data_IF_566326495535
#
_entry.id   IF_566326495535
#
_cell.length_a   1.000
_cell.length_b   1.000
_cell.length_c   1.000
_cell.angle_alpha   90.00
_cell.angle_beta   90.00
_cell.angle_gamma   90.00
#
_symmetry.space_group_name_H-M   'P 1'
#
loop_
_entity.id
_entity.type
_entity.pdbx_description
1 polymer ?
#
# COMPACT_ATOMS: atom_id res chain seq x y z
N UNK A 1 0.34 12.66 20.35
CA UNK A 1 0.79 11.14 19.02
C UNK A 1 0.18 10.46 18.51
N UNK A 2 0.54 10.84 17.27
CA UNK A 2 0.08 10.34 16.06
C UNK A 2 0.16 8.71 15.92
N UNK A 3 -1.07 7.72 16.04
CA UNK A 3 -0.65 6.34 15.50
C UNK A 3 -0.69 6.10 14.28
N UNK A 4 0.26 4.79 13.48
CA UNK A 4 -0.01 4.75 12.16
C UNK A 4 -0.98 4.15 12.33
N UNK A 5 -2.36 3.75 11.96
CA UNK A 5 -3.05 2.72 11.62
C UNK A 5 -2.98 1.47 9.51
N UNK A 6 -3.43 0.64 9.95
CA UNK A 6 -3.66 0.25 8.91
C UNK A 6 -4.73 -0.59 8.41
N UNK A 7 -5.01 -0.85 7.31
CA UNK A 7 -5.54 -2.14 6.77
C UNK A 7 -6.33 -2.73 5.52
N UNK A 8 -6.22 -4.08 5.02
CA UNK A 8 -6.64 -4.38 4.11
C UNK A 8 -7.69 -3.82 3.00
N UNK A 9 -7.24 -3.28 1.88
CA UNK A 9 -8.53 -3.54 1.22
C UNK A 9 -8.23 -4.82 0.66
N UNK A 10 -9.67 -5.47 -0.05
CA UNK A 10 -9.18 -6.94 -0.48
C UNK A 10 -10.44 -6.89 -1.07
N UNK A 11 -10.01 -7.87 -1.96
CA UNK A 11 -11.20 -8.11 -3.10
C UNK A 11 -12.00 -9.39 -2.22
N UNK A 12 -13.20 -9.65 -2.70
CA UNK A 12 -14.80 -10.96 -2.13
C UNK A 12 -14.95 -11.17 -3.56
N UNK A 13 -15.64 -12.83 -3.21
CA UNK A 13 -16.01 -13.27 -4.77
C UNK A 13 -16.96 -13.01 -5.20
N UNK A 14 -18.03 -11.91 -4.74
CA UNK A 14 -18.95 -11.31 -5.06
C UNK A 14 -18.40 -9.56 -6.03
N UNK A 15 -17.27 -10.11 -6.45
CA UNK A 15 -16.47 -9.19 -6.78
C UNK A 15 -16.63 -7.49 -6.16
N UNK A 16 -16.74 -7.44 -5.28
CA UNK A 16 -16.77 -5.90 -4.49
C UNK A 16 -15.10 -6.35 -3.87
N UNK A 17 -14.80 -4.69 -3.72
CA UNK A 17 -13.83 -4.34 -2.58
C UNK A 17 -14.21 -4.23 -1.39
N UNK A 18 -13.56 -4.02 -0.86
CA UNK A 18 -13.79 -4.30 0.90
C UNK A 18 -12.67 -3.99 1.64
N UNK A 19 -12.89 -3.47 2.67
CA UNK A 19 -11.99 -2.58 3.50
C UNK A 19 -11.77 -3.36 4.80
N UNK A 20 -10.39 -4.07 5.41
CA UNK A 20 -10.91 -4.49 6.86
C UNK A 20 -10.80 -3.57 8.06
N UNK A 21 -10.91 -3.94 9.07
CA UNK A 21 -11.36 -3.04 10.43
C UNK A 21 -9.69 -2.42 10.42
N UNK A 22 -9.49 -1.08 10.61
CA UNK A 22 -8.17 -0.93 11.10
C UNK A 22 -7.41 -1.63 12.53
N UNK A 23 -6.01 -1.98 12.31
CA UNK A 23 -5.45 -2.52 13.17
C UNK A 23 -4.83 -1.79 13.87
N UNK A 24 -5.43 -2.02 15.77
CA UNK A 24 -4.67 -1.32 16.54
C UNK A 24 -3.37 -2.34 17.14
N UNK A 25 -2.93 -2.99 16.52
CA UNK A 25 -1.66 -3.77 16.79
C UNK A 25 -0.63 -2.70 16.21
N UNK A 26 0.03 -2.14 17.42
CA UNK A 26 1.51 -1.36 16.54
C UNK A 26 2.29 -2.18 17.28
N UNK A 27 4.10 -2.45 16.73
CA UNK A 27 4.95 -2.62 16.98
C UNK A 27 5.15 -1.35 17.98
N UNK A 28 5.95 -0.95 19.14
CA UNK A 28 7.02 -0.20 19.72
C UNK A 28 8.56 -0.02 19.26
N UNK A 29 8.75 0.84 18.84
CA UNK A 29 9.90 1.35 18.34
C UNK A 29 10.91 0.91 19.78
N UNK A 30 12.04 0.72 19.79
CA UNK A 30 12.82 0.46 21.54
C UNK A 30 12.89 1.91 22.32
N UNK A 31 12.37 2.87 21.63
CA UNK A 31 12.80 4.38 22.16
C UNK A 31 11.05 5.04 22.35
N UNK A 32 10.11 3.90 22.07
CA UNK A 32 8.58 4.42 22.77
C UNK A 32 8.25 5.65 22.13
N UNK A 33 8.56 6.00 20.91
CA UNK A 33 8.12 7.04 19.74
C UNK A 33 7.96 7.50 19.33
N UNK A 34 7.75 6.07 18.34
CA UNK A 34 6.54 5.71 16.98
C UNK A 34 5.96 4.35 17.29
N UNK A 35 4.98 4.34 16.78
CA UNK A 35 3.83 3.16 16.94
C UNK A 35 3.80 2.81 15.13
N UNK A 36 4.42 2.03 15.17
CA UNK A 36 4.10 1.85 13.62
C UNK A 36 3.15 0.23 13.62
N UNK A 37 2.43 0.64 12.69
CA UNK A 37 1.22 -0.64 12.24
C UNK A 37 1.69 -1.64 12.13
N UNK A 38 1.03 -2.71 12.53
CA UNK A 38 1.03 -4.29 12.48
C UNK A 38 -0.41 -4.37 11.76
N UNK A 39 0.12 -4.83 10.47
CA UNK A 39 -1.02 -5.33 9.33
C UNK A 39 -0.67 -7.48 9.38
N UNK A 40 -2.36 -7.47 9.97
CA UNK A 40 -2.17 -9.47 9.84
C UNK A 40 -2.10 -9.56 8.61
N UNK A 41 -1.66 -10.88 8.90
CA UNK A 41 -1.48 -11.57 7.49
C UNK A 41 -2.65 -12.27 6.73
N UNK A 42 -3.65 -12.16 7.72
CA UNK A 42 -4.76 -12.39 7.23
C UNK A 42 -6.48 -11.52 7.92
N UNK A 43 -6.65 -11.42 6.89
CA UNK A 43 -8.48 -10.86 6.93
C UNK A 43 -9.30 -11.39 7.78
N UNK A 44 -9.61 -11.13 8.72
CA UNK A 44 -10.72 -11.99 9.77
C UNK A 44 -12.29 -11.33 9.10
N UNK A 45 -12.79 -11.34 8.01
CA UNK A 45 -14.45 -11.15 7.46
C UNK A 45 -15.48 -12.24 7.80
N UNK A 46 -15.82 -12.40 8.89
CA UNK A 46 -17.19 -13.75 8.88
C UNK A 46 -18.14 -13.69 7.66
N UNK A 47 -18.22 -12.92 6.81
CA UNK A 47 -18.72 -13.07 5.25
C UNK A 47 -18.38 -13.70 4.14
N UNK A 48 -17.25 -14.18 4.50
CA UNK A 48 -16.42 -14.82 3.51
C UNK A 48 -15.41 -16.10 4.24
N UNK A 49 -15.43 -17.02 3.89
CA UNK A 49 -14.36 -18.01 3.53
C UNK A 49 -13.24 -17.57 3.53
N UNK A 50 -12.12 -17.42 4.16
CA UNK A 50 -10.29 -17.18 4.25
C UNK A 50 -9.72 -17.43 3.02
N UNK A 51 -10.21 -18.61 2.46
CA UNK A 51 -9.47 -18.66 1.26
C UNK A 51 -10.26 -18.14 0.06
N UNK A 52 -11.48 -17.28 0.02
CA UNK A 52 -11.82 -16.81 -1.04
C UNK A 52 -12.21 -15.35 -1.00
N UNK A 53 -10.76 -14.65 -0.07
CA UNK A 53 -10.48 -13.50 -0.09
C UNK A 53 -9.22 -13.23 -0.69
N UNK A 54 -9.07 -12.25 -2.04
CA UNK A 54 -8.16 -11.78 -2.68
C UNK A 54 -7.33 -10.35 -1.82
N UNK A 55 -6.08 -10.43 -1.55
CA UNK A 55 -5.63 -9.35 -1.38
C UNK A 55 -5.06 -8.06 -2.16
N UNK A 56 -5.58 -7.12 -2.35
CA UNK A 56 -5.25 -5.93 -3.34
C UNK A 56 -4.30 -4.96 -2.24
N UNK A 57 -4.44 -3.96 -1.70
CA UNK A 57 -3.90 -2.83 -1.30
C UNK A 57 -3.13 -3.45 0.94
N UNK A 58 -2.30 -3.52 0.76
CA UNK A 58 -1.78 -2.77 2.20
C UNK A 58 -1.87 -0.90 2.29
N UNK A 59 -2.75 -0.80 3.38
CA UNK A 59 -3.01 0.64 3.57
C UNK A 59 -2.42 0.58 4.59
N UNK A 60 -1.89 1.83 4.81
CA UNK A 60 -1.47 3.01 6.47
C UNK A 60 -1.28 4.23 6.20
N UNK A 61 -1.34 4.99 7.19
CA UNK A 61 -0.70 6.16 7.08
C UNK A 61 0.69 6.57 7.23
N UNK A 62 1.41 7.73 7.02
CA UNK A 62 2.86 7.52 6.71
C UNK A 62 2.42 9.72 7.20
N UNK A 63 1.99 9.65 8.99
CA UNK A 63 1.95 10.86 9.25
C UNK A 63 3.56 11.92 9.40
N UNK A 64 5.11 11.18 9.26
CA UNK A 64 6.11 11.78 9.39
C UNK A 64 6.97 11.18 8.40
N UNK A 65 6.68 10.23 7.56
CA UNK A 65 8.09 10.19 6.67
C UNK A 65 7.11 10.68 5.21
N UNK A 66 8.80 10.43 4.28
CA UNK A 66 8.92 11.37 3.02
C UNK A 66 8.84 10.28 1.97
N UNK A 67 8.84 8.80 2.59
CA UNK A 67 8.66 7.89 1.62
C UNK A 67 8.30 6.57 2.34
N UNK A 68 7.97 5.54 1.54
CA UNK A 68 8.04 4.10 1.93
C UNK A 68 9.26 4.06 2.68
N UNK A 69 8.95 2.95 3.66
CA UNK A 69 9.75 2.47 4.49
C UNK A 69 10.69 1.41 3.89
N UNK A 70 11.79 0.59 4.07
CA UNK A 70 12.61 -0.50 4.11
C UNK A 70 11.22 -1.91 4.47
N UNK A 71 10.72 -1.70 5.72
CA UNK A 71 9.82 -2.43 6.31
C UNK A 71 8.61 -2.11 5.44
N UNK A 72 7.95 -1.45 4.98
CA UNK A 72 7.13 -1.72 4.73
C UNK A 72 7.09 -2.23 2.84
N UNK A 73 8.60 -1.90 2.49
CA UNK A 73 8.78 -2.82 1.24
C UNK A 73 8.84 -4.20 1.01
N UNK A 74 9.64 -4.55 2.67
CA UNK A 74 9.54 -6.07 2.94
C UNK A 74 8.19 -6.50 3.43
N UNK A 75 7.78 -6.21 4.34
CA UNK A 75 5.92 -6.50 4.79
C UNK A 75 5.48 -6.93 3.59
N UNK A 76 4.87 -6.32 2.67
CA UNK A 76 4.72 -6.61 1.38
C UNK A 76 4.74 -7.61 0.39
N UNK A 77 6.10 -7.53 0.55
CA UNK A 77 6.91 -8.68 0.10
C UNK A 77 6.32 -10.46 0.63
N UNK A 78 6.37 -10.26 1.86
CA UNK A 78 6.24 -11.24 2.77
C UNK A 78 4.70 -11.63 2.57
N UNK A 79 4.08 -10.76 2.72
CA UNK A 79 2.76 -10.40 2.38
C UNK A 79 2.07 -11.47 0.89
N UNK A 80 3.06 -11.10 0.02
CA UNK A 80 2.69 -11.54 -1.10
C UNK A 80 3.28 -12.94 -1.35
N UNK A 81 4.37 -13.50 -0.54
CA UNK A 81 4.72 -14.61 -0.81
C UNK A 81 3.80 -15.45 -0.26
N UNK A 82 2.79 -15.18 1.14
CA UNK A 82 1.47 -15.92 1.33
C UNK A 82 0.48 -16.46 0.45
N UNK A 83 -0.03 -15.03 -0.23
CA UNK A 83 -1.42 -14.56 -0.53
C UNK A 83 -1.03 -14.52 -2.34
N UNK A 84 0.12 -14.72 -2.57
CA UNK A 84 0.45 -14.67 -3.80
C UNK A 84 0.13 -12.93 -4.15
N UNK A 85 1.25 -12.53 -5.24
CA UNK A 85 1.09 -11.02 -5.66
C UNK A 85 0.44 -10.29 -6.63
N UNK A 86 -0.26 -11.52 -7.62
CA UNK A 86 -1.56 -10.85 -8.46
C UNK A 86 -2.63 -11.50 -8.55
N UNK A 87 -3.82 -11.37 -8.63
CA UNK A 87 -4.92 -12.84 -9.07
C UNK A 87 -5.54 -11.90 -10.12
N UNK A 88 -6.22 -12.60 -11.18
CA UNK A 88 -7.68 -12.05 -12.07
C UNK A 88 -8.93 -11.76 -11.52
N UNK A 89 -9.10 -10.87 -11.72
CA UNK A 89 -10.58 -10.55 -11.58
C UNK A 89 -11.05 -9.76 -12.33
N UNK A 90 -12.81 -9.95 -12.78
CA UNK A 90 -13.46 -8.60 -13.74
C UNK A 90 -13.44 -7.35 -13.06
N UNK A 91 -13.06 -6.11 -14.10
CA UNK A 91 -13.52 -5.02 -14.10
C UNK A 91 -14.69 -4.54 -13.99
N UNK A 92 -15.33 -3.14 -14.24
CA UNK A 92 -16.52 -2.44 -14.23
C UNK A 92 -16.81 -3.18 -15.96
N UNK A 93 -16.08 -3.12 -16.73
CA UNK A 93 -16.46 -3.46 -17.93
C UNK A 93 -16.67 -5.07 -18.25
N UNK A 94 -16.50 -5.67 -17.35
CA UNK A 94 -16.90 -7.21 -17.07
C UNK A 94 -15.79 -7.64 -18.02
N UNK A 95 -14.17 -6.81 -17.84
CA UNK A 95 -13.36 -7.46 -18.99
C UNK A 95 -12.39 -8.27 -17.70
N UNK A 96 -11.39 -8.82 -17.77
CA UNK A 96 -10.55 -9.85 -16.95
C UNK A 96 -9.11 -8.80 -16.75
N UNK A 97 -8.84 -8.43 -16.02
CA UNK A 97 -7.42 -7.67 -15.38
C UNK A 97 -6.78 -8.23 -14.53
N UNK A 98 -5.64 -8.06 -14.36
CA UNK A 98 -4.69 -8.39 -13.17
C UNK A 98 -4.11 -7.72 -12.29
N UNK A 99 -5.20 -7.76 -10.94
CA UNK A 99 -4.88 -7.00 -9.63
C UNK A 99 -4.05 -7.27 -9.26
N UNK A 100 -3.22 -6.27 -8.94
CA UNK A 100 -1.52 -6.57 -8.53
C UNK A 100 -1.46 -6.28 -6.99
N UNK A 101 -1.02 -6.75 -6.15
CA UNK A 101 -0.68 -6.48 -4.53
C UNK A 101 0.48 -5.26 -4.57
N UNK A 102 -0.30 -4.05 -3.76
CA UNK A 102 0.71 -2.71 -3.54
C UNK A 102 0.47 -2.34 -2.34
N UNK A 103 1.51 -1.96 -1.56
CA UNK A 103 1.49 -1.32 -0.38
C UNK A 103 1.24 0.62 -0.51
N UNK A 104 0.49 1.11 0.15
CA UNK A 104 -0.22 2.57 -0.37
C UNK A 104 0.41 3.18 1.22
N UNK A 105 0.88 4.24 0.99
CA UNK A 105 1.09 4.58 2.57
C UNK A 105 0.64 6.35 2.15
N UNK A 106 -0.35 6.66 3.16
CA UNK A 106 -1.38 8.38 2.56
C UNK A 106 0.22 9.25 3.46
N UNK A 107 -0.03 10.03 2.80
CA UNK A 107 0.70 11.45 3.63
C UNK A 107 -0.57 12.42 3.37
N UNK A 108 -0.04 13.90 4.89
CA UNK A 108 -0.76 15.37 5.02
C UNK A 108 0.74 16.32 4.68
N UNK A 109 0.00 17.48 4.37
CA UNK A 109 1.19 17.98 3.83
C UNK A 109 0.43 19.72 5.40
N UNK A 110 -1.02 18.74 5.96
CA UNK A 110 -1.42 20.08 7.04
C UNK A 110 -0.62 19.74 8.20
N UNK A 111 -0.41 21.39 8.99
CA UNK A 111 0.17 21.31 10.10
C UNK A 111 -0.99 21.61 11.02
N UNK A 112 -2.24 21.03 10.21
CA UNK A 112 -3.27 21.10 11.65
C UNK A 112 -3.71 19.14 11.87
N UNK A 113 -3.14 19.05 13.08
CA UNK A 113 -3.00 17.85 13.58
C UNK A 113 -4.76 17.16 14.22
N UNK A 114 -5.57 18.19 14.24
CA UNK A 114 -6.89 17.57 14.37
C UNK A 114 -8.03 17.88 13.20
N UNK A 115 -7.40 18.50 12.15
CA UNK A 115 -7.71 18.35 10.79
C UNK A 115 -7.06 17.71 9.35
N UNK A 116 -6.10 16.69 9.97
CA UNK A 116 -5.21 16.31 8.21
C UNK A 116 -5.93 16.16 7.29
N UNK A 117 -4.95 16.91 6.17
CA UNK A 117 -5.49 16.74 4.72
C UNK A 117 -4.96 15.44 4.36
N UNK A 118 -5.60 14.88 3.70
CA UNK A 118 -5.35 13.58 2.34
C UNK A 118 -4.77 14.45 1.22
N UNK A 119 -3.24 14.68 1.50
CA UNK A 119 -2.75 15.44 -0.25
C UNK A 119 -1.56 14.11 -0.82
N UNK A 120 -2.02 13.36 -1.03
CA UNK A 120 -1.60 12.31 -1.46
C UNK A 120 -1.26 10.85 -0.77
N UNK A 121 -0.65 10.06 -1.59
CA UNK A 121 0.14 8.83 -0.91
C UNK A 121 1.37 8.79 -1.54
N UNK A 122 1.84 7.35 -1.22
CA UNK A 122 3.02 6.36 -1.70
C UNK A 122 2.86 5.28 -2.08
N UNK A 123 2.99 4.58 -3.00
CA UNK A 123 2.94 3.15 -3.48
C UNK A 123 3.85 2.68 -3.50
N UNK A 124 4.15 1.10 -3.86
CA UNK A 124 4.91 0.18 -4.04
C UNK A 124 4.08 -1.22 -4.23
N UNK A 125 4.29 -1.43 -6.24
CA UNK A 125 3.75 -2.35 -6.24
C UNK A 125 4.92 -3.71 -6.33
N UNK A 126 5.53 -4.52 -5.75
CA UNK A 126 5.88 -5.38 -5.33
C UNK A 126 6.48 -5.91 -7.15
N UNK A 127 5.49 -6.44 -7.69
CA UNK A 127 5.85 -6.84 -9.08
C UNK A 127 5.91 -5.96 -10.55
N UNK A 128 5.88 -4.82 -10.23
CA UNK A 128 7.07 -3.57 -10.79
C UNK A 128 7.97 -3.04 -10.58
N UNK A 129 8.48 -3.67 -9.16
CA UNK A 129 9.38 -2.60 -8.73
C UNK A 129 9.33 -0.92 -8.49
N UNK A 130 8.79 -0.32 -8.78
CA UNK A 130 8.87 1.09 -8.81
C UNK A 130 7.92 1.46 -7.11
N UNK A 131 8.99 2.35 -6.96
CA UNK A 131 8.39 3.25 -5.77
C UNK A 131 7.71 4.68 -6.51
N UNK A 132 6.93 4.78 -6.25
CA UNK A 132 6.05 6.26 -6.98
C UNK A 132 5.30 6.52 -5.58
N UNK A 133 5.09 8.16 -5.90
CA UNK A 133 4.43 9.24 -5.20
C UNK A 133 3.69 9.48 -6.09
N UNK A 134 1.84 9.64 -5.18
CA UNK A 134 0.97 10.18 -6.14
C UNK A 134 0.65 11.66 -5.13
N UNK A 135 0.39 12.77 -5.75
CA UNK A 135 -0.06 13.89 -5.16
C UNK A 135 -1.48 14.76 -5.81
N UNK A 136 -2.09 14.93 -4.88
CA UNK A 136 -3.77 15.20 -5.13
C UNK A 136 -3.38 16.87 -4.84
N UNK A 137 -3.51 17.49 -6.08
CA UNK A 137 -3.90 18.82 -5.66
C UNK A 137 -4.26 20.03 -6.85
N UNK A 138 -5.03 20.66 -6.26
CA UNK A 138 -6.15 21.79 -7.29
C UNK A 138 -6.80 20.79 -7.75
N UNK A 139 -7.28 19.76 -7.49
CA UNK A 139 -8.29 18.95 -8.13
C UNK A 139 -7.64 17.85 -9.23
N UNK A 140 -6.43 17.56 -9.10
CA UNK A 140 -5.29 17.27 -10.15
C UNK A 140 -4.26 16.02 -9.74
N UNK A 141 -4.10 14.78 -10.06
CA UNK A 141 -3.74 13.82 -9.79
C UNK A 141 -2.28 13.82 -10.18
N UNK A 142 -1.13 14.23 -9.68
CA UNK A 142 0.29 14.15 -9.97
C UNK A 142 1.02 12.56 -9.74
N UNK A 143 1.92 11.97 -10.86
CA UNK A 143 2.64 10.61 -10.30
C UNK A 143 4.04 11.18 -10.44
N UNK A 144 4.73 10.53 -9.46
CA UNK A 144 6.15 10.93 -9.55
C UNK A 144 6.71 9.48 -9.53
N UNK A 145 7.53 9.06 -9.88
CA UNK A 145 8.40 7.64 -9.61
C UNK A 145 9.56 8.75 -9.10
N UNK A 146 9.51 7.73 -7.72
CA UNK A 146 10.54 8.00 -6.89
C UNK A 146 11.79 6.97 -6.45
N UNK A 147 11.70 5.75 -7.09
CA UNK A 147 12.67 4.79 -7.03
C UNK A 147 12.54 3.47 -7.88
N UNK A 148 13.11 3.19 -8.08
CA UNK A 148 13.13 1.42 -8.04
C UNK A 148 13.73 0.51 -6.96
N UNK A 149 12.75 -0.42 -6.79
CA UNK A 149 13.41 -1.40 -5.76
C UNK A 149 14.24 -2.56 -7.19
N UNK A 150 15.39 -3.05 -6.60
CA UNK A 150 16.46 -4.53 -6.98
C UNK A 150 16.39 -5.01 -5.80
N UNK A 151 15.78 -6.37 -5.82
CA UNK A 151 15.79 -7.52 -4.94
C UNK A 151 17.03 -8.49 -5.37
N UNK A 152 18.17 -8.72 -4.13
CA UNK A 152 18.99 -9.23 -4.82
C UNK A 152 18.92 -10.91 -4.35
N UNK A 153 18.20 -10.83 -3.71
CA UNK A 153 17.57 -12.42 -2.59
C UNK A 153 16.28 -12.15 -2.22
N UNK A 154 15.64 -13.08 -1.22
CA UNK A 154 15.03 -12.91 -0.57
C UNK A 154 14.32 -11.72 0.71
N UNK A 155 15.18 -11.40 1.04
CA UNK A 155 15.20 -10.17 2.04
C UNK A 155 16.15 -9.10 1.87
N UNK A 156 17.01 -9.25 0.55
CA UNK A 156 17.91 -7.78 1.13
C UNK A 156 18.07 -7.40 -1.13
N UNK A 157 17.79 -5.94 -0.46
CA UNK A 157 17.41 -5.50 -1.99
C UNK A 157 18.03 -4.17 -1.56
N UNK A 158 17.83 -2.79 -2.87
CA UNK A 158 18.57 -1.69 -2.93
C UNK A 158 17.07 -0.71 -3.62
N UNK A 159 17.22 0.35 -3.54
CA UNK A 159 16.25 1.08 -3.80
C UNK A 159 17.28 2.08 -4.59
N UNK A 160 17.04 2.27 -5.86
CA UNK A 160 17.46 3.09 -6.68
C UNK A 160 16.79 4.35 -6.80
N UNK A 161 17.25 5.17 -6.40
CA UNK A 161 16.30 6.55 -6.30
C UNK A 161 16.29 7.31 -7.53
N UNK A 162 15.17 7.85 -8.14
CA UNK A 162 15.04 8.35 -9.18
C UNK A 162 13.80 9.61 -8.95
N UNK A 163 14.23 10.21 -9.75
CA UNK A 163 12.77 11.68 -9.60
C UNK A 163 12.44 11.87 -11.10
N UNK A 164 10.98 11.39 -11.66
CA UNK A 164 10.63 11.79 -12.77
C UNK A 164 9.30 11.54 -12.71
N UNK A 165 8.77 12.19 -13.95
CA UNK A 165 7.22 11.97 -13.79
C UNK A 165 6.95 10.31 -13.96
N UNK A 166 5.72 9.51 -13.45
CA UNK A 166 5.55 8.32 -13.75
C UNK A 166 5.08 8.28 -14.77
N UNK A 167 5.98 7.16 -15.88
CA UNK A 167 5.92 6.90 -17.69
C UNK A 167 4.57 6.45 -17.37
N UNK A 168 3.43 6.86 -18.19
CA UNK A 168 2.15 5.84 -18.46
C UNK A 168 2.31 4.80 -19.09
N UNK A 169 3.22 3.94 -18.36
CA UNK A 169 2.88 2.13 -18.85
C UNK A 169 1.54 2.00 -18.26
N UNK A 170 0.48 1.02 -18.99
CA UNK A 170 -0.78 0.83 -18.77
C UNK A 170 -0.75 -0.06 -17.21
N UNK A 171 -0.66 0.25 -16.37
CA UNK A 171 -0.27 -0.63 -15.21
C UNK A 171 -0.58 0.08 -14.08
N UNK A 172 -1.43 0.65 -13.70
CA UNK A 172 -1.84 0.73 -12.61
C UNK A 172 -2.07 2.24 -12.12
N UNK A 173 -2.83 2.86 -12.97
CA UNK A 173 -3.57 4.15 -12.32
C UNK A 173 -4.66 3.75 -11.94
N UNK A 174 -5.11 4.31 -10.72
CA UNK A 174 -6.73 4.02 -10.28
C UNK A 174 -7.71 4.40 -11.10
#
# INVERSE_FOLDING_TARGET
>A
MSSEYCAWLYHTPNQKYAMSMLTDQSRSDDLDRKKSCVLPNYVDDPRYPPSSIKYVFALHNHPYAATLSDNDIQDIVAKGRIHGFQFEALNAKNKKEQVKLAVIAFFSNSNDLENPTCDGFFQYIPLAGQLRKWTHSRGEWRCQQTGTVQWFNDVDFRIEKKTAPCQNSAEGAP
#
